data_IF_400353503339
#
_entry.id   IF_400353503339
#
_cell.length_a   1.000
_cell.length_b   1.000
_cell.length_c   1.000
_cell.angle_alpha   90.00
_cell.angle_beta   90.00
_cell.angle_gamma   90.00
#
_symmetry.space_group_name_H-M   'P 1'
#
loop_
_entity.id
_entity.type
_entity.pdbx_description
1 polymer ?
#
# COMPACT_ATOMS: atom_id res chain seq x y z
N UNK A 1 -36.93 15.39 -2.12
CA UNK A 1 -36.40 14.30 -3.11
C UNK A 1 -34.79 14.47 -1.95
N UNK A 2 -34.82 13.08 -0.77
CA UNK A 2 -33.78 12.90 -0.35
C UNK A 2 -32.76 12.32 -0.64
N UNK A 3 -31.28 12.73 -0.95
CA UNK A 3 -30.09 11.90 -1.41
C UNK A 3 -30.30 11.01 -0.42
N UNK A 4 -30.39 9.59 -0.60
CA UNK A 4 -29.97 8.79 0.33
C UNK A 4 -28.23 8.13 0.20
N UNK A 5 -27.41 8.78 1.04
CA UNK A 5 -25.76 8.48 0.80
C UNK A 5 -25.41 7.55 1.30
N UNK A 6 -24.88 6.37 0.63
CA UNK A 6 -24.75 4.93 1.15
C UNK A 6 -24.09 5.12 2.34
N UNK A 7 -24.39 3.91 3.37
CA UNK A 7 -23.79 3.83 4.59
C UNK A 7 -22.28 3.98 4.01
N UNK A 8 -21.42 4.21 4.72
CA UNK A 8 -19.61 4.53 4.47
C UNK A 8 -19.37 2.63 5.12
N UNK A 9 -19.27 1.85 4.62
CA UNK A 9 -19.41 0.42 4.72
C UNK A 9 -18.00 0.23 5.66
N UNK A 10 -17.95 -0.48 7.01
CA UNK A 10 -16.53 -0.57 7.38
C UNK A 10 -15.53 -1.64 6.57
N UNK A 11 -16.07 -2.40 5.79
CA UNK A 11 -15.29 -2.81 4.84
C UNK A 11 -14.16 -1.97 4.55
N UNK A 12 -14.15 -0.77 3.66
CA UNK A 12 -13.37 0.03 3.42
C UNK A 12 -12.05 -0.02 4.14
N UNK A 13 -12.27 0.37 5.63
CA UNK A 13 -11.12 1.00 6.59
C UNK A 13 -10.93 -0.13 6.49
N UNK A 14 -10.66 -1.31 6.70
CA UNK A 14 -10.02 -2.56 6.73
C UNK A 14 -9.55 -2.87 6.37
N UNK A 15 -9.77 -2.85 4.54
CA UNK A 15 -9.01 -3.03 3.20
C UNK A 15 -7.71 -1.92 3.73
N UNK A 16 -8.33 -0.83 3.81
CA UNK A 16 -6.69 0.28 3.72
C UNK A 16 -6.11 0.09 4.97
N UNK A 17 -6.45 -0.38 6.14
CA UNK A 17 -5.41 -1.10 7.32
C UNK A 17 -4.77 -2.47 6.80
N UNK A 18 -5.67 -3.52 6.03
CA UNK A 18 -4.72 -4.33 5.90
C UNK A 18 -3.61 -3.95 4.55
N UNK A 19 -3.92 -3.42 3.61
CA UNK A 19 -3.30 -3.17 2.27
C UNK A 19 -1.82 -2.33 2.79
N UNK A 20 -2.28 -1.10 4.28
CA UNK A 20 -1.19 -0.30 4.43
C UNK A 20 -0.18 -1.52 5.71
N UNK A 21 -0.74 -2.45 6.39
CA UNK A 21 0.58 -3.39 6.91
C UNK A 21 1.46 -4.20 5.65
N UNK A 22 0.96 -4.76 4.28
CA UNK A 22 1.62 -4.86 2.99
C UNK A 22 2.78 -3.90 2.45
N UNK A 23 1.94 -2.80 2.61
CA UNK A 23 3.19 -2.08 2.21
C UNK A 23 3.86 -1.61 3.38
N UNK A 24 3.70 -1.35 4.31
CA UNK A 24 5.06 -1.81 5.22
C UNK A 24 6.00 -3.04 5.14
N UNK A 25 5.57 -4.07 5.35
CA UNK A 25 6.27 -5.27 5.43
C UNK A 25 7.27 -5.17 3.90
N UNK A 26 6.60 -5.32 2.51
CA UNK A 26 7.20 -5.22 1.44
C UNK A 26 7.85 -4.11 0.73
N UNK A 27 7.23 -3.11 1.52
CA UNK A 27 8.26 -1.76 1.22
C UNK A 27 9.27 -1.55 2.31
N UNK A 28 9.05 -2.32 3.07
CA UNK A 28 10.77 -2.34 3.82
C UNK A 28 11.51 -3.69 3.42
N UNK A 29 11.01 -4.88 2.77
CA UNK A 29 12.06 -5.53 2.23
C UNK A 29 12.55 -4.87 0.75
N UNK A 30 11.82 -4.39 0.31
CA UNK A 30 12.34 -3.56 -1.19
C UNK A 30 13.21 -2.43 -1.28
N UNK A 31 13.02 -2.17 0.40
CA UNK A 31 13.89 -0.82 0.34
C UNK A 31 15.70 -1.66 0.87
N UNK A 32 15.17 -2.62 1.51
CA UNK A 32 16.73 -3.81 2.25
C UNK A 32 16.98 -3.93 1.38
N UNK A 33 16.39 -4.58 0.19
CA UNK A 33 17.39 -5.26 -1.32
C UNK A 33 17.49 -4.32 -2.35
N UNK A 34 17.10 -2.77 -2.62
CA UNK A 34 17.54 -1.88 -3.54
C UNK A 34 18.10 -0.70 -3.13
N UNK A 35 18.16 -0.40 -1.90
CA UNK A 35 18.74 0.48 -1.35
C UNK A 35 20.00 0.02 -0.40
N UNK A 36 20.62 -1.44 -0.86
CA UNK A 36 21.19 -1.73 0.77
C UNK A 36 22.80 -0.85 0.64
N UNK A 37 22.88 -0.31 -0.74
CA UNK A 37 24.38 0.49 -0.91
C UNK A 37 24.15 1.86 0.66
N UNK A 38 22.93 2.50 0.67
CA UNK A 38 22.28 3.38 1.13
C UNK A 38 22.53 2.77 2.51
N UNK A 39 22.45 2.01 2.63
CA UNK A 39 22.38 1.50 4.30
C UNK A 39 23.52 0.89 4.66
N UNK A 40 24.81 0.45 3.74
CA UNK A 40 25.79 0.18 3.71
C UNK A 40 27.24 1.66 4.00
N UNK A 41 26.43 2.98 3.59
CA UNK A 41 27.05 3.77 3.29
C UNK A 41 27.76 4.15 1.98
N UNK A 42 27.78 3.61 1.05
CA UNK A 42 28.21 3.68 0.06
C UNK A 42 27.42 4.36 -1.16
N UNK A 43 26.18 4.68 -0.94
CA UNK A 43 25.30 5.62 -1.40
C UNK A 43 24.51 6.36 -1.09
N UNK A 44 23.86 7.29 -1.91
CA UNK A 44 22.78 8.29 -1.14
C UNK A 44 21.21 7.57 -1.03
N UNK A 45 20.71 8.51 -0.46
CA UNK A 45 19.44 7.72 -0.25
C UNK A 45 18.71 8.42 -1.28
N UNK A 46 17.92 7.79 -2.19
CA UNK A 46 17.27 8.01 -3.31
C UNK A 46 15.40 8.17 -2.78
N UNK A 47 14.78 9.65 -2.21
CA UNK A 47 13.64 9.66 -1.93
C UNK A 47 12.64 9.11 -2.67
N UNK A 48 12.43 9.02 -4.41
CA UNK A 48 11.82 8.72 -5.39
C UNK A 48 11.54 7.31 -4.94
N UNK A 49 12.67 6.46 -4.87
CA UNK A 49 12.96 5.02 -4.84
C UNK A 49 12.28 4.27 -3.45
N UNK A 50 12.43 5.09 -2.22
CA UNK A 50 11.76 4.90 -1.13
C UNK A 50 9.91 4.88 -0.95
N UNK A 51 9.93 6.36 -1.40
CA UNK A 51 8.61 6.12 -1.83
C UNK A 51 7.84 5.32 -2.77
N UNK A 52 8.03 4.97 -4.18
CA UNK A 52 7.57 3.80 -5.20
C UNK A 52 8.09 2.40 -3.95
N UNK A 53 8.99 2.26 -3.49
CA UNK A 53 9.17 1.13 -2.37
C UNK A 53 8.09 0.89 -1.47
N UNK A 54 7.16 1.76 -0.59
CA UNK A 54 6.09 1.59 -0.12
C UNK A 54 4.89 2.08 -0.63
N UNK A 55 4.42 3.27 -2.10
CA UNK A 55 3.50 3.44 -2.37
C UNK A 55 3.01 2.12 -3.20
N UNK A 56 4.43 1.55 -4.34
CA UNK A 56 3.65 0.92 -5.22
C UNK A 56 2.81 -0.43 -4.26
N UNK A 57 3.63 -1.68 -3.36
CA UNK A 57 2.91 -2.41 -2.38
C UNK A 57 1.18 -2.47 -1.87
N UNK A 58 1.12 -0.78 -1.77
CA UNK A 58 0.07 -0.27 -0.92
C UNK A 58 -1.28 -0.52 -2.34
N UNK A 59 -0.75 0.29 -3.26
CA UNK A 59 -1.76 0.00 -4.40
C UNK A 59 -2.19 -0.65 -4.76
N UNK A 60 -1.55 -1.74 -5.01
CA UNK A 60 -1.17 -3.28 -5.20
C UNK A 60 -2.50 -4.00 -4.67
N UNK A 61 -1.89 -3.87 -3.34
CA UNK A 61 -2.63 -4.85 -2.54
C UNK A 61 -3.93 -3.93 -1.96
N UNK A 62 -4.47 -3.05 -2.19
CA UNK A 62 -5.43 -2.23 -2.20
C UNK A 62 -6.23 -2.18 -3.60
N UNK A 63 -6.08 -2.28 -4.45
CA UNK A 63 -6.52 -2.90 -6.15
C UNK A 63 -7.14 -4.31 -5.98
N UNK A 64 -6.28 -5.29 -5.38
CA UNK A 64 -6.74 -6.41 -5.35
C UNK A 64 -7.59 -6.61 -4.69
N UNK A 65 -7.55 -6.05 -3.23
CA UNK A 65 -8.36 -6.68 -2.19
C UNK A 65 -10.29 -5.58 -2.88
N UNK A 66 -9.61 -4.08 -3.43
CA UNK A 66 -11.17 -3.77 -3.68
C UNK A 66 -11.70 -4.96 -4.92
N UNK A 67 -11.15 -5.17 -6.02
CA UNK A 67 -11.36 -6.42 -7.03
C UNK A 67 -12.12 -7.85 -6.33
N UNK A 68 -11.04 -8.04 -5.60
CA UNK A 68 -12.16 -9.65 -4.58
C UNK A 68 -13.08 -8.84 -3.87
N UNK A 69 -13.32 -8.01 -3.77
CA UNK A 69 -15.13 -7.58 -2.96
C UNK A 69 -15.98 -7.15 -3.77
N UNK A 70 -15.53 -6.79 -4.97
CA UNK A 70 -16.31 -6.51 -6.21
C UNK A 70 -17.18 -8.08 -6.60
N UNK A 71 -15.95 -8.84 -6.99
CA UNK A 71 -16.34 -10.53 -7.70
C UNK A 71 -17.05 -11.47 -6.28
N UNK A 72 -17.13 -10.93 -5.29
CA UNK A 72 -18.08 -11.46 -4.62
C UNK A 72 -19.67 -11.07 -4.10
N UNK A 73 -20.13 -10.13 -4.97
CA UNK A 73 -21.49 -9.20 -5.05
C UNK A 73 -22.09 -9.59 -6.49
#
# INVERSE_FOLDING_TARGET
MTMHLPPITPAHSRLLYRSGKVALVVGTLLNLINQSDVLLGSAELSVQHLLLNYLVPFAVSAYSGLKAVHQNT
#
